data_IF_086685129416
#
_entry.id   IF_086685129416
#
_cell.length_a   1.000
_cell.length_b   1.000
_cell.length_c   1.000
_cell.angle_alpha   90.00
_cell.angle_beta   90.00
_cell.angle_gamma   90.00
#
_symmetry.space_group_name_H-M   'P 1'
#
loop_
_entity.id
_entity.type
_entity.pdbx_description
1 polymer ?
#
# COMPACT_ATOMS: atom_id res chain seq x y z
N UNK A 1 8.62 46.82 55.90
CA UNK A 1 7.04 46.29 55.81
C UNK A 1 6.05 47.10 55.51
N UNK A 2 4.99 46.71 54.70
CA UNK A 2 3.54 47.97 54.29
C UNK A 2 3.77 48.72 53.50
N UNK A 3 3.19 48.30 52.10
CA UNK A 3 2.36 48.87 51.11
C UNK A 3 2.26 50.17 50.90
N UNK A 4 2.55 51.11 49.36
CA UNK A 4 2.16 52.15 48.94
C UNK A 4 1.21 51.07 47.78
N UNK A 5 0.23 51.79 48.23
CA UNK A 5 -0.88 51.52 47.15
C UNK A 5 -1.05 52.59 45.88
N UNK A 6 -1.14 52.64 44.41
CA UNK A 6 -1.37 53.39 43.26
C UNK A 6 -2.38 52.31 42.86
N UNK A 7 -3.38 52.92 42.11
CA UNK A 7 -4.73 52.90 41.23
C UNK A 7 -4.12 53.58 40.17
N UNK A 8 -4.07 52.80 39.01
CA UNK A 8 -3.90 52.96 37.52
C UNK A 8 -4.81 52.49 36.35
N UNK A 9 -5.47 53.28 36.31
CA UNK A 9 -6.50 53.72 35.22
C UNK A 9 -5.80 53.07 33.89
N UNK A 10 -7.15 52.27 33.65
CA UNK A 10 -7.27 51.68 31.90
C UNK A 10 -7.23 52.90 30.95
N UNK A 11 -6.99 52.59 30.05
CA UNK A 11 -6.67 53.15 28.97
C UNK A 11 -7.42 51.37 28.09
N UNK A 12 -8.66 52.13 27.52
CA UNK A 12 -9.06 50.99 26.70
C UNK A 12 -8.25 51.52 25.36
N UNK A 13 -7.74 50.09 25.10
CA UNK A 13 -6.96 49.94 23.79
C UNK A 13 -8.17 49.71 23.17
N UNK A 14 -8.91 49.96 21.94
CA UNK A 14 -9.78 49.92 20.78
C UNK A 14 -8.56 49.15 19.93
N UNK A 15 -8.59 47.82 20.13
CA UNK A 15 -7.73 46.92 18.97
C UNK A 15 -9.04 46.68 17.89
N UNK A 16 -8.70 47.61 16.62
CA UNK A 16 -8.57 47.71 15.83
C UNK A 16 -8.78 46.01 15.12
N UNK A 17 -9.96 45.07 15.23
CA UNK A 17 -9.99 43.21 14.94
C UNK A 17 -10.23 43.92 13.00
N UNK A 18 -8.44 44.02 12.63
CA UNK A 18 -9.04 43.87 11.03
C UNK A 18 -9.34 42.73 10.62
N UNK A 19 -10.44 42.81 10.08
CA UNK A 19 -11.77 42.36 9.20
C UNK A 19 -10.84 41.58 8.02
N UNK A 20 -10.26 40.64 7.59
CA UNK A 20 -9.31 40.01 7.19
C UNK A 20 -10.91 39.27 6.50
N UNK A 21 -11.33 39.13 5.37
CA UNK A 21 -12.17 38.26 4.82
C UNK A 21 -11.80 36.94 4.94
N UNK A 22 -12.64 36.10 5.79
CA UNK A 22 -12.24 34.73 5.60
C UNK A 22 -12.28 34.00 4.09
N UNK A 23 -11.28 33.66 3.80
CA UNK A 23 -10.76 32.97 2.46
C UNK A 23 -11.44 32.02 2.28
N UNK A 24 -12.38 31.72 1.78
CA UNK A 24 -13.03 30.05 1.45
C UNK A 24 -12.24 29.34 1.26
N UNK A 25 -11.56 28.50 2.37
CA UNK A 25 -11.51 26.82 1.74
C UNK A 25 -11.98 26.18 0.63
N UNK A 26 -11.74 27.08 -0.61
CA UNK A 26 -12.21 26.13 -2.07
C UNK A 26 -11.28 26.82 -2.61
N UNK A 27 -10.54 25.60 -3.02
CA UNK A 27 -9.28 25.19 -4.04
C UNK A 27 -7.86 25.57 -3.41
N UNK A 28 -7.69 24.42 -1.96
CA UNK A 28 -6.50 23.90 -2.47
C UNK A 28 -6.81 22.93 -3.44
N UNK A 29 -6.08 22.98 -4.83
CA UNK A 29 -5.91 22.31 -5.64
C UNK A 29 -4.84 21.11 -5.43
N UNK A 30 -4.91 20.37 -5.14
CA UNK A 30 -4.45 18.87 -4.73
C UNK A 30 -4.42 18.15 -5.94
N UNK A 31 -3.39 18.51 -7.00
CA UNK A 31 -2.85 17.71 -7.88
C UNK A 31 -2.72 16.90 -7.52
N UNK A 32 -3.37 15.55 -6.94
CA UNK A 32 -3.02 14.42 -6.68
C UNK A 32 -3.63 13.57 -8.02
N UNK A 33 -2.75 12.75 -8.28
CA UNK A 33 -3.03 11.96 -9.81
C UNK A 33 -4.35 11.03 -9.08
N UNK A 34 -5.19 11.38 -10.33
CA UNK A 34 -6.73 10.67 -10.30
C UNK A 34 -6.53 9.30 -10.78
N UNK A 35 -6.12 8.29 -9.43
CA UNK A 35 -6.28 7.01 -8.97
C UNK A 35 -7.64 6.75 -8.87
N UNK A 36 -8.67 6.82 -9.77
CA UNK A 36 -10.13 5.94 -9.79
C UNK A 36 -9.57 4.38 -8.34
N UNK A 37 -10.21 4.67 -7.35
CA UNK A 37 -9.82 3.22 -6.28
C UNK A 37 -10.63 1.68 -6.95
N UNK A 38 -10.08 1.16 -7.44
CA UNK A 38 -10.66 0.12 -8.01
C UNK A 38 -11.74 -0.78 -6.79
N UNK A 39 -13.25 -0.17 -6.99
CA UNK A 39 -13.84 -1.09 -5.33
C UNK A 39 -13.64 -2.45 -5.22
N UNK A 40 -13.48 -2.56 -3.45
CA UNK A 40 -12.85 -3.93 -3.13
C UNK A 40 -14.03 -5.07 -3.56
N UNK A 41 -13.49 -6.49 -3.78
CA UNK A 41 -13.88 -7.47 -4.11
C UNK A 41 -13.77 -7.38 -5.33
N UNK A 42 -13.54 -6.40 -6.72
CA UNK A 42 -13.50 -6.52 -7.81
C UNK A 42 -12.39 -6.88 -8.96
N UNK A 43 -12.30 -8.23 -9.85
CA UNK A 43 -11.22 -8.33 -10.34
C UNK A 43 -10.36 -7.80 -11.02
N UNK A 44 -9.32 -7.75 -10.58
CA UNK A 44 -8.46 -6.74 -11.20
C UNK A 44 -7.42 -7.52 -12.17
N UNK A 45 -7.40 -8.79 -12.41
CA UNK A 45 -6.25 -9.39 -12.90
C UNK A 45 -5.93 -10.96 -12.61
N UNK A 46 -4.62 -11.48 -13.25
CA UNK A 46 -4.20 -12.49 -12.12
C UNK A 46 -2.99 -12.77 -12.57
N UNK A 47 -1.95 -13.73 -11.83
CA UNK A 47 -0.93 -14.20 -11.57
C UNK A 47 -0.51 -15.01 -11.42
N UNK A 48 0.50 -15.68 -12.24
CA UNK A 48 1.12 -16.62 -12.49
C UNK A 48 2.99 -17.09 -11.69
N UNK A 49 3.28 -17.63 -10.94
CA UNK A 49 4.10 -18.23 -10.12
C UNK A 49 4.58 -19.27 -10.73
N UNK A 50 5.50 -19.57 -11.70
CA UNK A 50 6.31 -20.55 -12.23
C UNK A 50 6.94 -21.50 -11.02
N UNK A 51 7.53 -20.62 -9.95
CA UNK A 51 8.16 -21.68 -9.16
C UNK A 51 7.72 -21.91 -7.61
N UNK A 52 6.33 -21.39 -8.07
CA UNK A 52 5.63 -21.90 -6.79
C UNK A 52 4.05 -22.82 -7.15
N UNK A 53 4.22 -23.11 -8.55
CA UNK A 53 3.28 -23.99 -9.51
C UNK A 53 2.43 -23.02 -8.78
N UNK A 54 1.81 -21.85 -9.04
CA UNK A 54 0.97 -20.87 -8.84
C UNK A 54 0.23 -20.25 -9.89
N UNK A 55 -1.03 -20.33 -10.23
CA UNK A 55 -1.92 -19.88 -10.88
C UNK A 55 -3.15 -18.81 -10.12
N UNK A 56 -3.03 -17.53 -9.97
CA UNK A 56 -4.32 -17.23 -8.92
C UNK A 56 -5.12 -15.98 -9.38
N UNK A 57 -6.20 -15.67 -9.61
CA UNK A 57 -7.19 -14.48 -9.69
C UNK A 57 -6.67 -13.33 -8.71
N UNK A 58 -6.39 -12.40 -9.29
CA UNK A 58 -6.23 -10.85 -8.23
C UNK A 58 -8.00 -10.11 -8.43
N UNK A 59 -7.90 -9.99 -7.13
CA UNK A 59 -8.78 -9.04 -6.57
C UNK A 59 -8.42 -8.02 -6.26
N UNK A 60 -9.36 -6.50 -5.79
CA UNK A 60 -8.96 -5.61 -5.26
C UNK A 60 -9.64 -5.84 -3.78
N UNK A 61 -8.40 -5.02 -2.80
CA UNK A 61 -8.77 -5.47 -1.38
C UNK A 61 -8.02 -6.03 -0.28
N UNK A 62 -7.72 -6.21 0.58
CA UNK A 62 -6.74 -6.85 1.74
C UNK A 62 -7.62 -7.56 2.89
N UNK A 63 -8.94 -7.82 2.64
CA UNK A 63 -9.82 -8.59 3.63
C UNK A 63 -9.74 -9.96 3.63
N UNK A 64 -10.33 -10.82 4.78
CA UNK A 64 -9.83 -12.07 4.08
C UNK A 64 -10.87 -12.67 3.31
N UNK A 65 -12.31 -12.25 3.25
CA UNK A 65 -13.11 -12.47 2.15
C UNK A 65 -12.34 -11.96 1.06
N UNK A 66 -11.48 -11.49 0.88
CA UNK A 66 -10.83 -11.28 -0.36
C UNK A 66 -9.87 -12.41 -0.56
N UNK A 67 -9.16 -12.17 -0.13
CA UNK A 67 -7.96 -13.45 0.36
C UNK A 67 -8.79 -15.17 0.20
N UNK A 68 -9.64 -15.53 0.31
CA UNK A 68 -10.09 -16.36 0.35
C UNK A 68 -10.72 -16.81 -0.85
N UNK A 69 -10.56 -15.56 -1.89
CA UNK A 69 -10.73 -15.87 -3.27
C UNK A 69 -9.49 -16.15 -4.07
N UNK A 70 -8.76 -15.71 -3.27
CA UNK A 70 -7.81 -15.38 -4.25
C UNK A 70 -6.41 -14.85 -3.53
N UNK A 71 -5.56 -13.84 -4.28
CA UNK A 71 -4.68 -12.73 -4.40
C UNK A 71 -5.38 -11.59 -3.95
N UNK A 72 -5.15 -10.43 -2.95
CA UNK A 72 -5.67 -9.32 -2.90
C UNK A 72 -4.74 -8.40 -3.42
N UNK A 73 -5.01 -7.04 -4.53
CA UNK A 73 -4.09 -5.93 -4.81
C UNK A 73 -4.44 -5.07 -3.49
N UNK A 74 -3.47 -4.35 -2.95
CA UNK A 74 -3.52 -3.52 -2.33
C UNK A 74 -4.16 -2.05 -2.66
N UNK A 75 -5.56 -2.08 -2.11
CA UNK A 75 -5.90 -0.51 -2.97
C UNK A 75 -5.42 0.71 -2.26
N UNK A 76 -4.73 1.27 -3.59
CA UNK A 76 -4.50 2.98 -3.72
C UNK A 76 -2.83 2.41 -4.38
N UNK A 77 -2.12 1.21 -4.51
CA UNK A 77 -0.81 0.83 -5.16
C UNK A 77 -1.38 0.43 -6.35
N UNK A 78 0.02 0.67 -7.48
CA UNK A 78 0.04 0.70 -8.66
C UNK A 78 -0.30 -0.63 -9.25
N UNK A 79 -1.41 -0.18 -10.34
CA UNK A 79 -1.47 -1.37 -11.29
C UNK A 79 -0.49 -2.07 -12.00
N UNK A 80 -0.84 -3.20 -12.42
CA UNK A 80 0.41 -4.27 -13.65
C UNK A 80 1.14 -2.71 -14.25
N UNK A 81 2.14 -3.11 -14.37
CA UNK A 81 2.90 -2.34 -15.40
C UNK A 81 3.02 -0.72 -15.18
N UNK A 82 2.56 0.02 -14.33
CA UNK A 82 2.36 1.95 -14.07
C UNK A 82 3.58 1.73 -13.26
N UNK A 83 4.40 2.89 -13.14
CA UNK A 83 4.96 2.79 -12.53
C UNK A 83 4.84 3.18 -11.22
N UNK A 84 5.20 2.80 -9.76
CA UNK A 84 5.46 2.65 -8.69
C UNK A 84 5.48 1.19 -8.19
N UNK A 85 4.54 0.98 -7.05
CA UNK A 85 4.85 -0.78 -5.95
C UNK A 85 3.50 -0.93 -6.54
N UNK A 86 3.37 -1.81 -7.04
CA UNK A 86 2.09 -2.65 -7.01
C UNK A 86 2.16 -4.15 -5.79
N UNK A 87 1.38 -3.83 -5.26
CA UNK A 87 1.48 -4.63 -3.81
C UNK A 87 0.35 -5.55 -3.85
N UNK A 88 0.99 -7.21 -3.38
CA UNK A 88 0.23 -8.18 -3.66
C UNK A 88 -0.11 -8.52 -1.90
N UNK A 89 -0.77 -9.18 -1.90
CA UNK A 89 -1.60 -9.88 -0.21
C UNK A 89 -1.86 -11.03 -0.75
N UNK A 90 -1.70 -12.19 0.28
CA UNK A 90 -3.11 -13.60 0.13
C UNK A 90 -2.14 -14.43 1.31
N UNK A 91 -3.05 -15.42 1.31
CA UNK A 91 -3.12 -16.62 2.78
C UNK A 91 -1.61 -17.29 2.31
N UNK A 92 -0.63 -17.17 3.59
CA UNK A 92 0.05 -18.11 3.80
C UNK A 92 -0.23 -19.75 3.82
N UNK A 93 -1.09 -20.03 4.85
CA UNK A 93 -1.68 -20.86 5.52
C UNK A 93 -3.28 -21.60 5.31
N UNK A 94 -3.99 -20.54 5.70
CA UNK A 94 -5.58 -20.82 5.47
C UNK A 94 -5.69 -20.73 3.60
N UNK A 95 -6.38 -21.86 3.58
CA UNK A 95 -7.15 -22.15 2.32
C UNK A 95 -7.66 -20.48 1.56
N UNK A 96 -7.51 -20.55 -0.13
CA UNK A 96 -6.56 -21.49 -0.64
C UNK A 96 -5.29 -21.07 -0.69
N UNK A 97 -4.54 -20.81 0.04
CA UNK A 97 -2.93 -21.01 1.12
C UNK A 97 -2.02 -20.33 -0.72
N UNK A 98 -2.12 -19.95 -1.38
CA UNK A 98 -1.48 -19.63 -2.70
C UNK A 98 -0.17 -19.10 -2.56
N UNK A 99 0.20 -18.67 -0.93
CA UNK A 99 1.86 -18.34 -0.84
C UNK A 99 2.11 -19.48 0.18
N UNK A 100 1.91 -20.16 0.17
CA UNK A 100 2.10 -21.64 1.34
C UNK A 100 3.85 -21.62 1.28
N UNK A 101 4.15 -21.60 0.04
CA UNK A 101 5.55 -21.76 -0.33
C UNK A 101 6.67 -20.58 -0.80
N UNK A 102 6.19 -19.45 -0.52
CA UNK A 102 6.65 -18.37 -1.06
C UNK A 102 7.98 -17.92 -0.77
N UNK A 103 8.89 -19.35 0.15
CA UNK A 103 9.82 -18.80 0.57
C UNK A 103 11.25 -19.58 -0.11
N UNK A 104 10.37 -20.05 -1.15
CA UNK A 104 11.31 -21.19 -2.45
C UNK A 104 11.50 -20.19 -3.41
N UNK A 105 10.75 -18.71 -3.33
CA UNK A 105 11.65 -17.93 -4.24
C UNK A 105 12.29 -17.24 -3.74
N UNK A 106 13.61 -17.18 -4.94
CA UNK A 106 15.25 -16.58 -5.28
C UNK A 106 15.30 -15.27 -5.98
N UNK A 107 16.16 -15.01 -6.32
CA UNK A 107 16.42 -13.71 -7.13
C UNK A 107 16.53 -14.39 -8.13
N UNK A 108 16.14 -13.64 -9.50
CA UNK A 108 15.89 -13.98 -11.01
C UNK A 108 14.73 -14.77 -11.47
N UNK A 109 13.66 -15.65 -10.32
CA UNK A 109 12.35 -16.02 -10.20
C UNK A 109 11.40 -15.20 -11.21
N UNK A 110 10.63 -15.63 -11.84
CA UNK A 110 9.57 -14.48 -12.81
C UNK A 110 8.03 -14.63 -11.88
N UNK A 111 7.76 -13.42 -12.01
CA UNK A 111 5.98 -13.40 -11.54
C UNK A 111 5.29 -12.55 -12.70
N UNK A 112 4.40 -13.24 -13.79
CA UNK A 112 3.65 -12.56 -14.54
C UNK A 112 2.44 -12.09 -13.64
N UNK A 113 2.32 -10.95 -14.15
CA UNK A 113 0.72 -10.65 -13.76
C UNK A 113 0.14 -10.27 -15.27
N UNK A 114 -0.72 -10.69 -15.49
CA UNK A 114 -2.33 -10.62 -16.77
C UNK A 114 -3.41 -9.79 -16.39
N UNK A 115 -3.31 -8.30 -17.21
CA UNK A 115 -4.67 -7.35 -16.85
C UNK A 115 -5.00 -6.79 -18.30
N UNK A 116 -6.22 -6.91 -18.63
CA UNK A 116 -7.15 -6.37 -19.41
C UNK A 116 -6.59 -6.57 -20.95
N UNK A 117 -5.91 -8.69 -20.87
CA UNK A 117 -5.15 -8.78 -22.32
C UNK A 117 -3.74 -8.65 -22.53
N UNK A 118 -3.25 -7.98 -21.43
CA UNK A 118 -1.73 -7.41 -21.28
C UNK A 118 -1.26 -8.32 -19.97
N UNK A 119 0.05 -9.13 -20.47
CA UNK A 119 0.96 -9.59 -19.63
C UNK A 119 2.30 -8.54 -19.11
N UNK A 120 2.76 -8.42 -17.51
CA UNK A 120 3.46 -7.76 -17.39
C UNK A 120 4.54 -8.85 -16.42
N UNK A 121 5.82 -9.02 -16.70
CA UNK A 121 6.78 -9.79 -16.31
C UNK A 121 7.47 -9.29 -15.48
N UNK A 122 7.53 -9.74 -14.13
CA UNK A 122 8.27 -9.25 -13.35
C UNK A 122 9.66 -10.22 -12.88
N UNK A 123 10.89 -9.80 -12.33
CA UNK A 123 11.66 -10.78 -12.07
C UNK A 123 11.93 -10.18 -10.44
N UNK A 124 12.34 -11.23 -9.66
CA UNK A 124 12.59 -10.80 -8.34
C UNK A 124 13.66 -10.55 -8.10
N UNK A 125 13.98 -9.50 -7.41
CA UNK A 125 15.07 -9.00 -7.05
C UNK A 125 15.77 -9.41 -5.89
N UNK A 126 15.01 -9.21 -4.62
CA UNK A 126 15.26 -10.04 -3.35
C UNK A 126 14.17 -10.36 -2.71
N UNK A 127 14.33 -11.33 -1.79
CA UNK A 127 13.30 -11.39 -0.29
C UNK A 127 13.59 -11.07 0.96
N UNK A 128 12.93 -11.45 1.92
CA UNK A 128 13.10 -10.81 3.28
C UNK A 128 12.18 -11.15 4.41
N UNK A 129 12.11 -11.35 5.84
CA UNK A 129 11.56 -11.18 6.64
C UNK A 129 11.19 -9.89 7.21
N UNK A 130 10.37 -9.25 7.69
CA UNK A 130 9.62 -8.54 8.52
C UNK A 130 8.92 -8.11 9.08
N UNK A 131 8.96 -7.40 10.42
CA UNK A 131 7.85 -7.14 11.46
C UNK A 131 6.24 -7.14 10.64
N UNK A 132 5.11 -7.33 11.04
CA UNK A 132 3.97 -6.72 10.79
C UNK A 132 3.78 -5.74 10.51
N UNK A 133 4.68 -4.79 11.66
CA UNK A 133 4.20 -3.12 11.83
C UNK A 133 5.05 -2.30 10.58
N UNK A 134 5.82 -2.76 9.13
CA UNK A 134 6.47 -3.07 8.75
C UNK A 134 6.06 -2.48 7.38
N UNK A 135 5.38 -1.14 7.29
CA UNK A 135 3.94 -1.12 6.40
C UNK A 135 4.63 0.61 5.20
N UNK A 136 6.65 0.13 5.10
CA UNK A 136 6.64 0.46 4.46
C UNK A 136 6.86 0.06 3.00
N UNK A 137 6.77 -1.21 3.06
CA UNK A 137 6.89 -2.23 2.15
C UNK A 137 5.41 -1.63 1.00
N UNK A 138 4.67 -1.20 1.68
CA UNK A 138 3.73 -0.32 0.87
C UNK A 138 4.17 0.77 -0.01
N UNK A 139 4.79 1.65 0.79
CA UNK A 139 5.16 2.75 -0.48
C UNK A 139 5.63 2.43 -1.57
N UNK A 140 5.29 3.83 -2.28
CA UNK A 140 5.42 3.90 -4.06
C UNK A 140 6.67 4.19 -4.32
N UNK A 141 7.58 3.81 -5.22
CA UNK A 141 8.56 3.88 -5.90
C UNK A 141 8.74 4.35 -6.93
N UNK A 142 9.58 4.98 -7.61
CA UNK A 142 10.28 5.18 -8.98
C UNK A 142 10.20 4.72 -10.15
N UNK A 143 10.31 3.03 -9.92
CA UNK A 143 10.55 2.23 -10.63
C UNK A 143 8.97 1.58 -10.61
N UNK A 144 9.03 0.69 -11.76
CA UNK A 144 7.86 -0.03 -11.72
C UNK A 144 8.06 -1.53 -11.41
N UNK A 145 7.66 -1.68 -10.03
CA UNK A 145 8.01 -2.92 -8.95
C UNK A 145 7.02 -3.81 -8.78
N UNK A 146 6.98 -4.58 -8.22
CA UNK A 146 5.99 -5.54 -7.53
C UNK A 146 6.43 -5.79 -6.14
N UNK A 147 5.52 -5.99 -4.65
CA UNK A 147 5.67 -6.53 -3.72
C UNK A 147 4.60 -7.63 -3.31
N UNK A 148 5.36 -8.35 -3.18
CA UNK A 148 4.60 -10.06 -2.59
C UNK A 148 4.73 -10.06 -1.30
N UNK A 149 3.68 -9.77 -0.30
CA UNK A 149 3.48 -10.20 1.22
C UNK A 149 2.43 -11.14 1.65
N UNK A 150 3.14 -12.18 2.35
CA UNK A 150 2.19 -13.35 3.24
C UNK A 150 2.44 -13.35 4.73
N UNK A 151 1.78 -14.05 5.48
CA UNK A 151 2.20 -14.25 6.83
C UNK A 151 3.51 -15.38 7.23
N UNK A 152 4.00 -15.20 8.33
CA UNK A 152 5.04 -15.86 8.40
C UNK A 152 5.90 -15.99 10.25
N UNK A 153 6.02 -17.60 10.11
CA UNK A 153 6.64 -18.34 9.80
C UNK A 153 5.27 -19.09 9.54
N UNK A 154 5.00 -20.02 8.66
CA UNK A 154 4.09 -20.84 8.91
C UNK A 154 3.23 -21.34 9.54
N UNK A 155 1.92 -20.79 9.96
CA UNK A 155 0.71 -21.44 11.00
C UNK A 155 0.94 -20.24 11.91
N UNK A 156 2.05 -19.04 12.07
CA UNK A 156 1.85 -17.79 12.64
C UNK A 156 1.34 -16.70 11.88
N UNK A 157 1.39 -15.45 12.31
CA UNK A 157 1.15 -14.18 11.59
C UNK A 157 2.43 -13.16 12.45
N UNK A 158 2.66 -13.77 13.47
CA UNK A 158 4.14 -12.61 13.83
C UNK A 158 5.21 -12.17 12.86
N UNK A 159 5.11 -12.44 11.81
CA UNK A 159 6.29 -11.68 10.56
C UNK A 159 5.26 -11.95 8.92
N UNK A 160 5.98 -11.31 8.23
CA UNK A 160 5.93 -11.09 6.80
C UNK A 160 6.83 -11.41 6.09
N UNK A 161 6.68 -12.45 5.39
CA UNK A 161 7.23 -12.75 4.00
C UNK A 161 6.91 -11.96 2.99
N UNK A 162 8.55 -11.08 2.63
CA UNK A 162 8.39 -10.51 1.39
C UNK A 162 9.19 -11.08 0.41
N UNK A 163 8.57 -10.34 -1.00
CA UNK A 163 9.16 -10.60 -2.44
C UNK A 163 9.23 -9.38 -3.20
N UNK A 164 9.91 -8.93 -3.56
CA UNK A 164 10.31 -7.63 -4.28
C UNK A 164 10.62 -8.14 -5.47
N UNK A 165 9.78 -7.95 -6.63
CA UNK A 165 10.43 -7.83 -7.76
C UNK A 165 9.76 -6.63 -9.17
N UNK A 166 11.39 -6.53 -9.80
CA UNK A 166 10.65 -5.20 -10.96
C UNK A 166 10.18 -6.09 -12.19
N UNK A 167 9.95 -5.17 -13.18
CA UNK A 167 9.25 -4.98 -14.50
C UNK A 167 10.51 -5.44 -15.18
N UNK A 168 10.42 -6.24 -15.77
CA UNK A 168 11.23 -7.10 -17.17
C UNK A 168 10.95 -5.77 -18.03
N UNK A 169 11.74 -5.25 -18.63
CA UNK A 169 11.14 -4.30 -20.20
C UNK A 169 11.51 -5.49 -21.00
#
# INVERSE_FOLDING_TARGET
>A
MRRATGRAILPVVLCAVSLLPAVPVSQVSARGTGQSQIPTGRHVGSVSIPRLNLTSPIFSGTSDAVYDRGIGHWPGSALPGQRGNMVLGGHRTADPRPFYDIQRMVKGDVITVMRGGRSYRYVVTRTMVVKPTSVWILNQTSDRTLTIFTCHPRGTTRQRYVVVARLST
#
